data_IF_475171222108
#
_entry.id   IF_475171222108
#
_cell.length_a   1.000
_cell.length_b   1.000
_cell.length_c   1.000
_cell.angle_alpha   90.00
_cell.angle_beta   90.00
_cell.angle_gamma   90.00
#
_symmetry.space_group_name_H-M   'P 1'
#
loop_
_entity.id
_entity.type
_entity.pdbx_description
1 polymer ?
#
# COMPACT_ATOMS: atom_id res chain seq x y z
N UNK A 1 -17.57 -6.39 -1.58
CA UNK A 1 -17.04 -5.46 -2.84
C UNK A 1 -15.76 -6.16 -3.33
N UNK A 2 -16.20 -6.43 -4.67
CA UNK A 2 -15.58 -7.40 -5.33
C UNK A 2 -13.69 -7.03 -5.99
N UNK A 3 -13.76 -5.27 -5.58
CA UNK A 3 -11.93 -4.73 -5.64
C UNK A 3 -12.15 -4.60 -4.32
N UNK A 4 -10.91 -5.06 -3.59
CA UNK A 4 -10.27 -4.83 -2.07
C UNK A 4 -10.12 -3.54 -1.98
N UNK A 5 -9.21 -2.98 -2.65
CA UNK A 5 -9.00 -1.91 -2.52
C UNK A 5 -9.95 -0.74 -2.20
N UNK A 6 -10.90 -0.66 -3.02
CA UNK A 6 -12.53 0.09 -2.70
C UNK A 6 -12.87 0.18 -1.37
N UNK A 7 -12.16 -1.18 -0.11
CA UNK A 7 -12.72 -0.65 1.69
C UNK A 7 -11.67 0.19 2.09
N UNK A 8 -10.63 0.78 1.38
CA UNK A 8 -10.19 1.87 1.82
C UNK A 8 -10.69 2.99 2.01
N UNK A 9 -11.76 3.14 1.32
CA UNK A 9 -12.64 4.06 1.26
C UNK A 9 -13.59 3.98 2.46
N UNK A 10 -13.62 3.02 3.16
CA UNK A 10 -14.47 3.03 4.29
C UNK A 10 -13.73 3.51 5.84
N UNK A 11 -12.39 3.57 5.61
CA UNK A 11 -11.51 4.17 6.47
C UNK A 11 -11.10 5.63 6.27
N UNK A 12 -11.66 6.46 5.47
CA UNK A 12 -11.31 7.80 4.79
C UNK A 12 -12.00 8.67 6.30
N UNK A 13 -12.96 8.57 6.74
CA UNK A 13 -13.66 9.34 7.57
C UNK A 13 -12.77 9.82 9.19
N UNK A 14 -11.69 8.64 9.10
CA UNK A 14 -10.89 8.78 9.99
C UNK A 14 -9.21 9.34 9.29
N UNK A 15 -9.42 9.11 8.57
CA UNK A 15 -8.14 9.56 7.70
C UNK A 15 -7.78 10.62 7.40
N UNK A 16 -7.03 11.98 7.83
CA UNK A 16 -6.76 13.08 7.41
C UNK A 16 -5.81 13.38 6.22
N UNK A 17 -5.96 14.38 5.81
CA UNK A 17 -5.43 14.55 4.27
C UNK A 17 -4.04 14.95 4.62
N UNK A 18 -3.49 15.15 5.18
CA UNK A 18 -2.18 15.13 5.81
C UNK A 18 -1.85 13.91 6.39
N UNK A 19 -2.34 13.07 6.00
CA UNK A 19 -1.66 11.48 6.32
C UNK A 19 -2.08 10.72 7.70
N UNK A 20 -2.19 11.61 8.32
CA UNK A 20 -2.31 11.19 9.88
C UNK A 20 -3.69 10.68 10.28
N UNK A 21 -4.29 10.06 10.94
CA UNK A 21 -5.64 9.88 11.26
C UNK A 21 -5.76 10.69 12.38
N UNK A 22 -7.60 10.38 12.91
CA UNK A 22 -8.03 11.00 14.00
C UNK A 22 -7.97 9.96 15.22
N UNK A 23 -7.79 10.62 16.64
CA UNK A 23 -8.02 9.74 17.85
C UNK A 23 -6.25 8.99 17.75
N UNK A 24 -5.66 9.38 17.22
CA UNK A 24 -3.93 9.12 17.54
C UNK A 24 -3.91 7.24 16.90
N UNK A 25 -4.77 6.84 16.08
CA UNK A 25 -4.97 6.04 14.73
C UNK A 25 -4.03 5.85 14.34
N UNK A 26 -3.09 4.62 13.33
CA UNK A 26 -2.49 4.66 12.79
C UNK A 26 -3.27 4.69 11.46
N UNK A 27 -3.10 5.54 10.50
CA UNK A 27 -3.57 5.11 9.25
C UNK A 27 -3.31 4.15 8.08
N UNK A 28 -1.82 4.04 8.12
CA UNK A 28 -1.69 2.44 7.48
C UNK A 28 -1.86 1.23 8.39
N UNK A 29 -1.89 1.01 9.69
CA UNK A 29 -2.72 -0.14 10.00
C UNK A 29 -4.17 -0.27 9.54
N UNK A 30 -5.12 1.02 9.54
CA UNK A 30 -6.33 1.16 9.14
C UNK A 30 -6.54 0.58 7.45
N UNK A 31 -5.99 1.27 6.58
CA UNK A 31 -5.87 1.11 5.36
C UNK A 31 -5.23 -0.16 4.93
N UNK A 32 -4.17 -0.98 5.86
CA UNK A 32 -3.50 -2.37 5.40
C UNK A 32 -4.74 -3.36 6.07
N UNK A 33 -5.43 -3.31 7.37
CA UNK A 33 -6.37 -3.88 7.82
C UNK A 33 -7.69 -4.02 6.92
N UNK A 34 -8.20 -2.62 6.35
CA UNK A 34 -9.34 -2.80 5.49
C UNK A 34 -8.93 -3.61 4.17
N UNK A 35 -7.64 -4.47 4.06
CA UNK A 35 -7.53 -4.85 2.67
C UNK A 35 -6.79 -6.32 3.06
N UNK A 36 -6.56 -6.60 4.56
CA UNK A 36 -6.56 -8.12 5.07
C UNK A 36 -7.43 -9.63 5.02
N UNK A 37 -8.96 -9.38 5.16
CA UNK A 37 -9.51 -10.34 4.94
C UNK A 37 -9.39 -10.76 3.63
N UNK A 38 -9.27 -9.76 2.08
CA UNK A 38 -9.11 -10.44 0.81
C UNK A 38 -8.01 -10.94 0.41
N UNK A 39 -6.28 -11.02 1.34
CA UNK A 39 -5.41 -10.87 0.84
C UNK A 39 -5.35 -12.47 0.61
N UNK A 40 -6.04 -13.36 1.64
CA UNK A 40 -5.93 -14.94 1.20
C UNK A 40 -6.05 -15.37 -0.37
N UNK A 41 -7.61 -14.70 -0.81
CA UNK A 41 -7.85 -14.19 -1.91
C UNK A 41 -6.98 -14.22 -2.74
N UNK A 42 -6.23 -13.51 -2.88
CA UNK A 42 -4.22 -13.33 -3.92
C UNK A 42 -3.73 -14.25 -3.31
N UNK A 43 -3.44 -14.61 -2.22
CA UNK A 43 -2.62 -15.54 -1.71
C UNK A 43 -2.99 -16.93 -2.67
N UNK A 44 -3.89 -17.13 -3.14
CA UNK A 44 -4.54 -18.40 -3.85
C UNK A 44 -4.27 -18.73 -4.62
N UNK A 45 -3.47 -17.91 -6.13
CA UNK A 45 -2.62 -17.70 -6.90
C UNK A 45 -1.52 -18.89 -6.81
N UNK A 46 -0.49 -18.87 -5.72
CA UNK A 46 0.23 -19.43 -5.42
C UNK A 46 0.20 -20.31 -4.23
N UNK A 47 -0.39 -19.98 -3.58
CA UNK A 47 -1.09 -21.34 -2.25
C UNK A 47 -2.65 -22.30 -2.91
N UNK A 48 -2.78 -22.99 -3.44
CA UNK A 48 -3.85 -23.38 -3.62
C UNK A 48 -4.52 -23.83 -2.17
N UNK A 49 -5.93 -23.29 -2.08
CA UNK A 49 -6.94 -23.43 -1.10
C UNK A 49 -6.65 -22.56 -0.02
N UNK A 50 -5.83 -21.33 -0.35
CA UNK A 50 -5.77 -20.10 0.73
C UNK A 50 -6.76 -19.76 0.54
N UNK A 51 -7.72 -19.68 -0.82
CA UNK A 51 -9.16 -18.89 -0.72
C UNK A 51 -10.05 -19.04 0.04
N UNK A 52 -9.81 -20.72 0.54
CA UNK A 52 -11.03 -21.14 1.80
C UNK A 52 -10.80 -20.33 2.63
N UNK A 53 -9.52 -20.27 3.37
CA UNK A 53 -9.52 -19.27 4.97
C UNK A 53 -9.95 -18.33 4.61
N UNK A 54 -10.26 -17.56 3.39
CA UNK A 54 -11.42 -16.36 3.38
C UNK A 54 -12.22 -16.39 4.64
N UNK A 55 -13.03 -17.60 4.76
CA UNK A 55 -14.31 -17.75 5.80
C UNK A 55 -13.62 -17.39 6.74
N UNK A 56 -12.57 -18.03 7.63
CA UNK A 56 -12.03 -17.44 8.93
C UNK A 56 -11.90 -15.96 9.30
N UNK A 57 -11.05 -15.30 8.00
CA UNK A 57 -10.86 -14.22 7.77
C UNK A 57 -11.84 -12.85 7.83
N UNK A 58 -13.11 -13.55 7.85
CA UNK A 58 -14.38 -13.00 7.60
C UNK A 58 -15.16 -12.83 9.01
N UNK A 59 -14.62 -13.94 9.73
CA UNK A 59 -15.19 -14.12 10.67
C UNK A 59 -14.87 -12.61 12.23
N UNK A 60 -15.47 -12.45 13.09
CA UNK A 60 -15.22 -11.63 14.40
C UNK A 60 -13.96 -12.17 14.81
N UNK A 61 -13.42 -13.56 14.96
CA UNK A 61 -12.00 -13.77 15.94
C UNK A 61 -11.04 -13.99 14.63
N UNK A 62 -11.29 -13.96 13.33
CA UNK A 62 -10.29 -13.16 11.91
C UNK A 62 -10.05 -11.82 12.26
N UNK A 63 -10.96 -10.97 12.55
CA UNK A 63 -10.97 -9.30 12.19
C UNK A 63 -9.68 -8.84 13.52
N UNK A 64 -9.50 -9.78 14.52
CA UNK A 64 -9.28 -9.37 15.90
C UNK A 64 -7.94 -10.40 16.00
N UNK A 65 -7.44 -10.82 15.24
CA UNK A 65 -6.61 -12.05 14.99
C UNK A 65 -6.04 -12.00 14.19
N UNK A 66 -5.81 -12.61 12.92
CA UNK A 66 -5.42 -13.09 11.63
C UNK A 66 -5.47 -11.73 10.43
N UNK A 67 -5.83 -11.02 10.65
CA UNK A 67 -6.21 -9.82 9.92
C UNK A 67 -4.94 -8.75 10.41
N UNK A 68 -5.33 -9.01 11.87
CA UNK A 68 -4.07 -7.58 12.52
C UNK A 68 -2.67 -8.39 11.98
N UNK A 69 -1.93 -9.49 11.83
CA UNK A 69 -0.74 -10.01 11.64
C UNK A 69 -0.75 -10.03 10.35
N UNK A 70 -1.87 -10.38 9.22
CA UNK A 70 -1.77 -9.75 7.88
C UNK A 70 -1.40 -8.48 7.33
N UNK A 71 -2.21 -7.68 8.31
CA UNK A 71 -2.28 -5.79 8.48
C UNK A 71 -0.62 -5.47 8.59
N UNK A 72 -0.22 -6.35 10.12
CA UNK A 72 1.31 -5.89 10.11
C UNK A 72 2.00 -6.29 9.22
N UNK A 73 2.26 -7.07 8.10
CA UNK A 73 3.22 -7.89 7.06
C UNK A 73 2.78 -6.76 5.98
N UNK A 74 1.65 -6.42 5.71
CA UNK A 74 1.44 -5.43 4.32
C UNK A 74 2.15 -3.89 5.16
N UNK A 75 1.84 -3.44 6.26
CA UNK A 75 2.38 -2.32 6.62
C UNK A 75 3.89 -2.27 6.78
N UNK A 76 4.78 -3.80 7.00
CA UNK A 76 5.93 -3.46 6.93
C UNK A 76 6.30 -3.73 5.41
N UNK A 77 6.16 -4.15 4.09
CA UNK A 77 5.97 -4.19 2.97
C UNK A 77 6.02 -2.93 2.25
N UNK A 78 4.50 -2.34 2.76
CA UNK A 78 4.66 -0.99 2.63
C UNK A 78 5.95 -0.38 3.08
N UNK A 79 6.71 -0.08 4.03
CA UNK A 79 7.76 0.64 4.70
C UNK A 79 8.62 0.05 3.92
N UNK A 80 9.22 -0.91 3.51
CA UNK A 80 10.26 -1.11 2.60
C UNK A 80 9.76 -0.78 0.98
N UNK A 81 8.95 -0.61 0.59
CA UNK A 81 8.53 0.12 -0.99
C UNK A 81 7.99 1.64 -0.94
N UNK A 82 7.77 2.17 -0.08
CA UNK A 82 7.46 2.80 -0.26
C UNK A 82 8.25 4.30 -0.83
N UNK A 83 9.50 4.28 -0.27
CA UNK A 83 10.57 5.20 -1.24
C UNK A 83 11.15 4.79 -2.45
N UNK A 84 11.18 3.54 -2.73
CA UNK A 84 11.19 2.61 -4.08
C UNK A 84 10.05 3.48 -4.88
N UNK A 85 9.29 3.28 -4.41
CA UNK A 85 7.29 3.65 -5.26
C UNK A 85 7.11 4.82 -4.96
N UNK A 86 7.53 5.51 -4.48
CA UNK A 86 7.65 7.30 -4.54
C UNK A 86 8.81 8.02 -5.72
N UNK A 87 9.60 7.18 -5.52
CA UNK A 87 10.92 7.19 -7.11
C UNK A 87 10.43 6.94 -8.59
N UNK A 88 9.55 6.09 -8.71
CA UNK A 88 9.19 5.87 -9.80
C UNK A 88 7.82 6.88 -10.07
N UNK A 89 7.32 8.07 -9.21
CA UNK A 89 6.70 9.22 -9.43
C UNK A 89 7.64 10.06 -10.47
N UNK A 90 6.98 11.09 -11.36
CA UNK A 90 7.06 12.40 -11.83
C UNK A 90 7.88 13.14 -10.62
N UNK A 91 9.13 13.86 -10.76
CA UNK A 91 10.11 14.81 -9.92
C UNK A 91 8.89 15.67 -9.22
N UNK A 92 8.17 16.42 -10.37
CA UNK A 92 6.95 17.53 -9.88
C UNK A 92 6.17 16.86 -8.28
N UNK A 93 5.90 15.79 -8.46
CA UNK A 93 5.15 15.46 -7.49
C UNK A 93 5.44 14.16 -6.28
N UNK A 94 6.69 13.94 -6.52
CA UNK A 94 7.79 13.10 -5.43
C UNK A 94 7.72 13.79 -3.99
N UNK A 95 7.74 14.90 -3.17
CA UNK A 95 7.74 15.56 -2.16
C UNK A 95 6.68 15.86 -2.20
N UNK A 96 5.59 15.84 -2.91
CA UNK A 96 4.01 15.97 -1.80
C UNK A 96 3.96 14.42 -1.56
N UNK A 97 3.87 13.68 -2.14
CA UNK A 97 3.03 12.40 -2.39
C UNK A 97 4.15 12.09 -0.91
N UNK A 98 5.62 12.05 -0.82
CA UNK A 98 6.02 11.49 0.38
C UNK A 98 5.73 11.82 1.28
N UNK A 99 5.40 13.50 1.50
CA UNK A 99 5.08 13.98 2.87
C UNK A 99 3.82 13.50 2.93
N UNK A 100 2.65 13.12 2.10
CA UNK A 100 1.71 13.01 2.44
C UNK A 100 1.44 10.95 3.07
N UNK A 101 2.62 10.21 2.40
CA UNK A 101 2.71 9.16 2.90
C UNK A 101 3.89 8.48 3.80
N UNK A 102 4.68 9.37 3.75
CA UNK A 102 6.21 9.21 4.46
C UNK A 102 5.60 8.50 5.87
N UNK A 103 4.42 9.07 6.85
CA UNK A 103 3.69 8.61 7.94
C UNK A 103 4.74 9.14 9.45
N UNK A 104 4.94 8.66 10.51
CA UNK A 104 5.65 8.69 11.67
C UNK A 104 6.74 7.77 11.30
N UNK A 105 8.11 8.25 11.60
CA UNK A 105 9.00 7.49 11.92
C UNK A 105 9.02 6.60 13.07
N UNK A 106 9.08 4.98 12.81
CA UNK A 106 8.99 4.45 14.44
C UNK A 106 10.84 3.77 14.63
N UNK A 107 11.18 4.41 15.63
CA UNK A 107 11.97 3.79 16.35
C UNK A 107 11.62 2.75 17.20
N UNK A 108 12.91 1.64 17.81
CA UNK A 108 12.88 1.15 18.62
C UNK A 108 12.72 0.86 20.23
N UNK A 109 12.56 2.33 20.18
CA UNK A 109 12.75 2.94 21.81
C UNK A 109 11.33 4.25 21.77
N UNK A 110 10.49 3.67 20.48
CA UNK A 110 9.34 4.72 20.22
C UNK A 110 8.36 4.18 20.35
N UNK A 111 8.35 2.74 20.66
CA UNK A 111 6.71 1.61 19.98
C UNK A 111 6.75 0.71 21.43
N UNK A 112 6.00 1.31 22.22
CA UNK A 112 5.33 0.65 23.17
C UNK A 112 4.28 -0.17 22.88
N UNK A 113 3.89 -0.73 24.47
CA UNK A 113 3.06 -1.37 24.29
C UNK A 113 1.96 -0.41 24.27
N UNK A 114 1.83 0.34 24.12
CA UNK A 114 0.42 1.27 24.19
C UNK A 114 -0.01 1.38 22.22
N UNK A 115 1.72 1.92 22.17
CA UNK A 115 1.39 1.91 20.41
C UNK A 115 1.09 0.58 19.83
N UNK A 116 1.42 -0.46 20.18
CA UNK A 116 1.33 -1.87 19.54
C UNK A 116 -0.17 -1.60 19.72
N UNK A 117 -1.09 -1.52 20.87
CA UNK A 117 -2.02 -2.33 21.60
C UNK A 117 -3.38 -0.58 20.37
N UNK A 118 -2.46 0.50 19.99
CA UNK A 118 -3.22 1.13 19.14
C UNK A 118 -3.17 0.62 17.66
N UNK A 119 -2.39 0.05 17.01
CA UNK A 119 -1.70 -0.21 16.26
C UNK A 119 -3.08 -1.58 16.11
N UNK A 120 -2.85 -2.52 16.89
CA UNK A 120 -3.85 -3.80 17.03
C UNK A 120 -5.75 -3.15 16.56
N UNK A 121 -5.74 -2.64 17.22
CA UNK A 121 -6.80 -1.63 16.69
C UNK A 121 -7.33 -0.92 16.22
N UNK A 122 -6.26 -0.12 15.37
CA UNK A 122 -6.90 0.42 14.11
C UNK A 122 -6.66 -0.91 13.03
N UNK A 123 -6.40 -1.88 12.98
CA UNK A 123 -6.19 -2.99 12.34
C UNK A 123 -7.31 -3.47 11.86
N UNK A 124 -7.96 -3.69 13.33
CA UNK A 124 -8.94 -4.60 13.78
C UNK A 124 -9.94 -3.56 13.48
N UNK A 125 -10.05 -2.51 13.65
CA UNK A 125 -11.19 -1.68 12.96
C UNK A 125 -11.58 -1.57 11.47
N UNK A 126 -9.75 -1.54 10.86
CA UNK A 126 -10.35 -1.28 9.28
C UNK A 126 -10.97 -2.69 8.73
N UNK A 127 -9.88 -3.73 9.40
CA UNK A 127 -10.72 -5.28 8.91
C UNK A 127 -12.72 -5.56 8.88
N UNK A 128 -12.31 -4.79 10.35
CA UNK A 128 -14.25 -4.51 10.69
C UNK A 128 -14.88 -3.83 9.66
N UNK A 129 -14.46 -2.22 9.17
CA UNK A 129 -14.92 -2.28 8.36
C UNK A 129 -15.27 -2.80 6.48
N UNK A 130 -14.33 -3.60 6.46
CA UNK A 130 -14.08 -4.62 5.53
C UNK A 130 -15.37 -5.41 5.67
N UNK A 131 -15.62 -6.19 6.74
CA UNK A 131 -16.18 -7.31 6.79
C UNK A 131 -17.78 -7.20 7.02
N UNK A 132 -18.07 -5.49 7.53
CA UNK A 132 -19.61 -4.97 7.99
C UNK A 132 -19.55 -4.79 6.38
N UNK A 133 -18.88 -4.15 5.53
CA UNK A 133 -19.47 -3.97 4.17
C UNK A 133 -19.78 -4.84 3.11
N UNK A 134 -18.70 -6.09 3.68
CA UNK A 134 -19.30 -7.13 2.94
C UNK A 134 -20.46 -7.73 3.13
N UNK A 135 -20.67 -7.81 4.66
CA UNK A 135 -21.69 -8.41 4.97
C UNK A 135 -23.48 -7.69 5.06
N UNK A 136 -23.07 -6.49 4.29
CA UNK A 136 -24.05 -5.50 3.79
C UNK A 136 -24.30 -6.02 2.47
N UNK A 137 -23.18 -6.43 1.28
CA UNK A 137 -23.17 -6.42 -0.04
C UNK A 137 -23.20 -8.12 -0.84
N UNK A 138 -22.76 -9.11 -0.26
CA UNK A 138 -22.54 -10.51 -0.25
C UNK A 138 -23.94 -10.74 -0.07
N UNK A 139 -24.57 -12.09 -1.54
CA UNK A 139 -25.81 -12.78 -1.37
C UNK A 139 -25.63 -13.49 0.04
N UNK A 140 -27.22 -13.90 0.40
CA UNK A 140 -27.09 -14.53 1.67
C UNK A 140 -26.47 -13.91 2.93
N UNK A 141 -26.27 -12.74 2.87
CA UNK A 141 -25.46 -12.19 4.37
C UNK A 141 -27.08 -10.91 4.46
N UNK A 142 -26.65 -10.69 5.66
CA UNK A 142 -27.69 -9.87 6.35
C UNK A 142 -27.85 -8.66 5.63
N UNK A 143 -27.51 -8.09 4.75
CA UNK A 143 -27.61 -6.93 4.03
C UNK A 143 -28.67 -6.98 3.20
N UNK A 144 -28.20 -8.06 2.00
CA UNK A 144 -29.04 -8.48 1.32
C UNK A 144 -30.47 -9.06 1.58
N UNK A 145 -30.74 -10.03 2.10
CA UNK A 145 -31.48 -10.31 2.82
C UNK A 145 -32.55 -9.00 3.20
N UNK A 146 -32.04 -8.21 4.06
CA UNK A 146 -32.92 -6.95 4.66
C UNK A 146 -33.45 -6.17 3.39
N UNK A 147 -32.59 -6.26 2.39
CA UNK A 147 -33.07 -5.27 1.53
C UNK A 147 -33.33 -5.82 0.20
N UNK A 148 -33.74 -6.86 0.05
CA UNK A 148 -34.20 -7.69 -0.67
C UNK A 148 -33.51 -7.79 -1.97
N UNK A 149 -31.93 -7.97 -1.69
CA UNK A 149 -31.14 -7.67 -3.36
C UNK A 149 -31.05 -8.94 -3.67
N UNK A 150 -31.82 -10.12 -3.83
CA UNK A 150 -31.71 -11.27 -4.37
C UNK A 150 -32.58 -11.03 -5.78
N UNK A 151 -33.24 -10.11 -5.86
CA UNK A 151 -34.62 -9.94 -6.83
C UNK A 151 -33.40 -9.65 -8.27
N UNK A 152 -33.76 -10.04 -9.08
CA UNK A 152 -33.11 -9.90 -10.39
C UNK A 152 -33.02 -8.77 -11.27
N UNK A 153 -32.65 -7.87 -12.17
CA UNK A 153 -33.20 -7.33 -12.96
C UNK A 153 -32.29 -6.83 -13.58
N UNK A 154 -32.59 -7.11 -15.31
CA UNK A 154 -31.90 -7.41 -16.43
C UNK A 154 -30.89 -8.80 -16.75
N UNK A 155 -31.56 -9.64 -15.66
CA UNK A 155 -30.98 -11.33 -15.84
C UNK A 155 -29.72 -11.26 -14.32
N UNK A 156 -29.33 -10.16 -14.14
CA UNK A 156 -28.46 -10.25 -12.79
C UNK A 156 -28.60 -9.64 -11.13
N UNK A 157 -28.65 -10.04 -10.16
CA UNK A 157 -28.50 -9.71 -9.15
C UNK A 157 -28.55 -8.69 -8.66
N UNK A 158 -29.37 -8.17 -7.77
CA UNK A 158 -28.98 -6.43 -7.39
C UNK A 158 -28.20 -6.62 -6.75
N UNK A 159 -27.57 -7.72 -5.96
CA UNK A 159 -26.25 -7.59 -4.70
C UNK A 159 -24.99 -7.08 -5.97
N UNK A 160 -25.11 -7.94 -7.37
CA UNK A 160 -23.91 -8.02 -8.11
C UNK A 160 -24.17 -6.09 -8.44
N UNK A 161 -25.02 -5.50 -8.88
CA UNK A 161 -25.08 -3.75 -8.94
C UNK A 161 -24.73 -3.25 -7.72
N UNK A 162 -24.98 -3.55 -6.43
CA UNK A 162 -24.44 -2.66 -5.34
C UNK A 162 -22.94 -3.10 -4.86
N UNK A 163 -22.43 -4.69 -5.29
CA UNK A 163 -21.22 -4.71 -5.22
C UNK A 163 -20.63 -3.84 -6.15
N UNK A 164 -20.08 -4.17 -7.22
CA UNK A 164 -19.86 -3.22 -8.59
C UNK A 164 -19.78 -1.90 -8.78
N UNK A 165 -21.02 -0.99 -8.15
CA UNK A 165 -21.44 0.36 -7.85
C UNK A 165 -20.94 0.54 -6.91
N UNK A 166 -21.03 0.15 -5.48
CA UNK A 166 -20.03 0.49 -4.37
C UNK A 166 -18.79 0.51 -4.52
N UNK A 167 -18.08 -0.49 -5.25
CA UNK A 167 -16.85 -0.41 -5.49
C UNK A 167 -16.17 0.49 -6.16
N UNK A 168 -17.03 1.22 -7.73
CA UNK A 168 -16.83 1.92 -8.25
C UNK A 168 -16.88 3.54 -7.39
N UNK A 169 -17.49 3.51 -6.96
CA UNK A 169 -18.01 4.99 -6.00
C UNK A 169 -17.11 4.83 -4.80
N UNK A 170 -16.67 3.91 -3.93
CA UNK A 170 -15.45 3.90 -3.05
C UNK A 170 -13.90 4.32 -3.98
N UNK A 171 -13.72 3.85 -5.36
CA UNK A 171 -12.85 4.49 -5.97
C UNK A 171 -12.49 6.20 -6.77
N UNK A 172 -13.51 6.32 -6.57
CA UNK A 172 -13.69 7.66 -7.36
C UNK A 172 -13.82 8.98 -5.97
N UNK A 173 -14.48 8.34 -4.65
CA UNK A 173 -14.01 8.65 -3.28
C UNK A 173 -12.44 8.79 -2.59
N UNK A 174 -11.69 7.57 -3.32
CA UNK A 174 -10.14 7.51 -2.99
C UNK A 174 -9.24 8.23 -3.28
N UNK A 175 -9.98 8.48 -5.21
CA UNK A 175 -9.43 9.08 -6.07
C UNK A 175 -9.35 11.11 -5.38
N UNK A 176 -10.68 11.19 -5.60
CA UNK A 176 -10.81 12.45 -5.06
C UNK A 176 -9.94 12.92 -3.89
N UNK A 177 -10.23 12.04 -2.77
CA UNK A 177 -9.35 12.16 -1.06
C UNK A 177 -7.98 12.32 -1.51
N UNK A 178 -7.43 11.67 -2.17
CA UNK A 178 -5.97 11.82 -2.80
C UNK A 178 -5.34 13.18 -3.42
N UNK A 179 -6.36 13.09 -4.25
CA UNK A 179 -6.20 14.54 -5.21
C UNK A 179 -6.32 15.78 -4.21
N UNK A 180 -7.30 15.89 -3.45
CA UNK A 180 -7.79 17.08 -2.41
C UNK A 180 -6.61 16.73 -1.10
N UNK A 181 -6.04 15.71 -0.68
CA UNK A 181 -5.04 15.73 -0.20
C UNK A 181 -3.56 16.00 -0.36
N UNK A 182 -3.25 15.90 -1.78
CA UNK A 182 -2.35 16.37 -2.38
C UNK A 182 -1.93 18.08 -2.37
N UNK A 183 -3.21 18.38 -3.34
CA UNK A 183 -3.67 19.75 -3.26
C UNK A 183 -2.93 20.52 -1.94
N UNK A 184 -4.00 19.88 -1.01
CA UNK A 184 -3.38 20.82 0.61
C UNK A 184 -2.48 20.47 0.91
N UNK A 185 -1.15 19.78 0.25
CA UNK A 185 0.39 19.35 0.76
C UNK A 185 1.29 20.46 0.09
N UNK A 186 1.33 21.23 1.07
CA UNK A 186 2.67 22.28 0.85
C UNK A 186 3.97 21.58 -0.21
N UNK A 187 4.52 22.25 -1.14
CA UNK A 187 5.22 21.97 -2.17
C UNK A 187 6.57 21.77 -1.09
N UNK A 188 7.08 20.77 -0.91
CA UNK A 188 7.89 19.78 -0.24
C UNK A 188 9.48 19.59 -1.08
N UNK A 189 10.50 20.22 -0.69
CA UNK A 189 11.53 19.62 -1.48
C UNK A 189 11.64 18.01 -1.26
N UNK A 190 11.69 17.28 -2.76
CA UNK A 190 12.27 16.33 -2.50
C UNK A 190 13.19 15.63 -1.80
N UNK A 191 12.98 14.74 -0.98
CA UNK A 191 14.39 13.87 0.05
C UNK A 191 15.36 13.67 -0.79
N UNK A 192 16.65 14.06 -0.55
CA UNK A 192 17.88 14.13 -1.38
C UNK A 192 18.12 12.19 -0.68
N UNK A 193 17.30 11.73 0.13
CA UNK A 193 17.71 9.81 0.14
C UNK A 193 16.77 8.98 -0.87
N UNK A 194 16.01 9.62 -1.49
CA UNK A 194 14.85 9.06 -2.30
C UNK A 194 15.59 9.37 -3.88
N UNK A 195 15.56 7.63 -4.29
CA UNK A 195 16.30 7.18 -5.42
C UNK A 195 16.89 7.72 -6.87
N UNK A 196 17.15 8.56 -7.35
CA UNK A 196 16.69 9.20 -8.72
C UNK A 196 17.29 7.66 -9.69
N UNK A 197 16.08 7.95 -10.52
CA UNK A 197 15.49 6.75 -11.35
C UNK A 197 16.12 7.38 -12.89
N UNK A 198 16.96 7.06 -13.82
CA UNK A 198 17.07 7.12 -15.31
C UNK A 198 15.51 7.06 -15.39
N UNK A 199 15.24 7.23 -16.91
CA UNK A 199 14.54 6.93 -18.14
C UNK A 199 14.28 5.24 -18.74
N UNK A 200 14.94 5.21 -18.40
CA UNK A 200 15.21 3.47 -18.84
C UNK A 200 14.92 2.48 -17.40
N UNK A 201 15.45 2.70 -16.56
CA UNK A 201 15.44 2.00 -15.39
C UNK A 201 13.68 2.19 -14.86
N UNK A 202 13.12 3.92 -15.00
CA UNK A 202 11.56 3.83 -14.83
C UNK A 202 10.78 2.83 -15.36
N UNK A 203 10.93 3.14 -16.86
CA UNK A 203 10.46 2.37 -17.86
C UNK A 203 10.61 1.17 -17.67
N UNK A 204 11.40 0.47 -17.34
CA UNK A 204 12.21 -1.47 -16.86
C UNK A 204 11.05 -1.25 -15.94
N UNK A 205 11.00 -0.51 -14.46
CA UNK A 205 10.05 -0.87 -13.22
C UNK A 205 8.85 -1.49 -13.78
N UNK A 206 8.68 0.04 -14.67
CA UNK A 206 6.81 0.12 -15.03
C UNK A 206 6.43 -0.84 -15.90
N UNK A 207 7.58 -1.40 -16.96
CA UNK A 207 7.82 -2.67 -17.28
C UNK A 207 7.58 -4.10 -17.15
N UNK A 208 8.52 -4.48 -15.74
CA UNK A 208 8.43 -5.24 -14.70
C UNK A 208 7.27 -5.41 -14.34
N UNK A 209 6.49 -4.04 -13.56
CA UNK A 209 5.07 -4.17 -12.81
C UNK A 209 3.87 -4.74 -13.15
N UNK A 210 3.88 -4.34 -14.80
CA UNK A 210 3.04 -4.55 -15.58
C UNK A 210 2.58 -6.29 -16.24
N UNK A 211 4.52 -6.52 -16.16
CA UNK A 211 4.69 -8.16 -17.09
C UNK A 211 3.97 -8.73 -16.01
N UNK A 212 4.29 -8.64 -14.33
CA UNK A 212 3.88 -9.61 -13.77
C UNK A 212 2.28 -9.14 -12.68
N UNK A 213 2.16 -7.80 -13.27
CA UNK A 213 0.09 -8.23 -13.45
C UNK A 213 0.21 -9.14 -14.81
N UNK A 214 -0.07 -9.01 -15.70
CA UNK A 214 -0.45 -9.38 -16.97
C UNK A 214 -0.01 -11.17 -16.47
N UNK A 215 1.12 -11.69 -16.15
CA UNK A 215 1.34 -12.59 -16.43
C UNK A 215 0.47 -13.55 -15.03
N UNK A 216 0.08 -12.40 -13.83
CA UNK A 216 -0.97 -13.15 -13.29
C UNK A 216 -2.50 -13.11 -13.56
N UNK A 217 -2.73 -12.78 -13.95
CA UNK A 217 -4.23 -12.35 -14.92
C UNK A 217 -3.95 -13.36 -15.47
N UNK A 218 -3.01 -13.83 -16.60
CA UNK A 218 -2.87 -14.93 -17.38
C UNK A 218 -2.66 -16.19 -17.04
N UNK A 219 -2.05 -16.39 -15.55
CA UNK A 219 -2.44 -17.25 -14.88
C UNK A 219 -3.43 -17.87 -14.16
N UNK A 220 -4.47 -17.09 -13.73
CA UNK A 220 -5.19 -17.35 -12.78
C UNK A 220 -6.73 -17.36 -13.69
N UNK A 221 -6.32 -17.01 -14.98
CA UNK A 221 -7.69 -17.74 -15.99
C UNK A 221 -7.17 -18.38 -16.33
N UNK A 222 -6.14 -19.15 -16.72
CA UNK A 222 -5.52 -20.12 -17.42
C UNK A 222 -6.25 -21.01 -16.54
N UNK A 223 -5.71 -20.80 -14.99
CA UNK A 223 -6.02 -21.99 -13.99
C UNK A 223 -8.09 -22.45 -13.87
N UNK A 224 -8.56 -21.63 -13.63
CA UNK A 224 -10.12 -21.22 -13.84
C UNK A 224 -10.71 -22.11 -14.91
N UNK A 225 -10.26 -21.78 -16.21
CA UNK A 225 -10.58 -22.12 -17.52
C UNK A 225 -10.34 -23.73 -17.51
N UNK A 226 -9.69 -24.19 -16.70
CA UNK A 226 -8.79 -25.51 -16.71
C UNK A 226 -9.97 -26.09 -15.65
N UNK A 227 -10.31 -25.74 -14.76
CA UNK A 227 -11.27 -25.90 -14.01
C UNK A 227 -12.48 -25.81 -14.02
N UNK A 228 -12.75 -25.37 -14.86
CA UNK A 228 -14.62 -25.38 -15.10
C UNK A 228 -14.94 -25.24 -16.58
N UNK A 229 -14.04 -25.48 -17.64
CA UNK A 229 -13.72 -25.64 -18.49
C UNK A 229 -14.61 -24.75 -19.82
N UNK A 230 -15.15 -23.72 -19.37
CA UNK A 230 -15.24 -22.26 -20.16
C UNK A 230 -15.86 -20.99 -19.08
N UNK A 231 -16.11 -19.83 -19.51
CA UNK A 231 -16.43 -18.71 -18.89
C UNK A 231 -17.87 -18.75 -20.05
N UNK A 232 -18.81 -18.91 -18.52
CA UNK A 232 -20.27 -18.58 -18.93
C UNK A 232 -20.58 -17.78 -18.49
N UNK A 233 -20.31 -16.69 -17.49
CA UNK A 233 -20.76 -15.30 -17.38
C UNK A 233 -19.09 -14.44 -17.34
N UNK A 234 -19.35 -13.17 -18.22
CA UNK A 234 -18.19 -12.40 -18.16
C UNK A 234 -18.30 -11.87 -17.06
N UNK A 235 -19.06 -11.75 -15.91
CA UNK A 235 -18.54 -10.94 -14.78
C UNK A 235 -17.88 -11.95 -13.74
N UNK A 236 -17.95 -13.69 -14.25
CA UNK A 236 -17.06 -14.38 -13.07
C UNK A 236 -15.45 -14.43 -12.99
N UNK A 237 -15.05 -13.95 -14.89
CA UNK A 237 -13.36 -13.85 -14.53
C UNK A 237 -13.19 -12.62 -14.23
N UNK A 238 -13.77 -11.50 -14.06
CA UNK A 238 -13.78 -9.70 -13.24
C UNK A 238 -12.59 -10.13 -12.23
N UNK A 239 -13.59 -10.63 -10.87
CA UNK A 239 -12.34 -11.63 -10.06
C UNK A 239 -11.35 -12.02 -10.01
N UNK A 240 -11.30 -12.80 -10.64
CA UNK A 240 -10.14 -13.96 -11.54
C UNK A 240 -9.06 -13.08 -11.85
N UNK A 241 -9.73 -12.15 -12.75
CA UNK A 241 -8.63 -11.24 -13.53
C UNK A 241 -7.98 -10.40 -12.29
N UNK A 242 -8.59 -9.70 -11.51
CA UNK A 242 -8.45 -8.93 -10.41
C UNK A 242 -7.55 -9.34 -9.46
N UNK A 243 -7.71 -10.63 -9.16
CA UNK A 243 -7.10 -11.31 -7.85
C UNK A 243 -5.58 -11.93 -8.66
N UNK A 244 -5.80 -12.19 -10.00
CA UNK A 244 -4.50 -12.25 -10.49
C UNK A 244 -3.74 -11.19 -10.67
N UNK A 245 -3.96 -10.17 -11.25
CA UNK A 245 -3.47 -9.00 -11.06
C UNK A 245 -2.78 -8.73 -9.81
N UNK A 246 -3.48 -8.26 -8.95
CA UNK A 246 -2.88 -7.95 -7.52
C UNK A 246 -2.02 -9.10 -7.08
N UNK A 247 -1.69 -9.97 -7.28
CA UNK A 247 -0.97 -11.16 -7.30
C UNK A 247 0.42 -11.15 -7.60
N UNK A 248 0.11 -11.07 -9.00
CA UNK A 248 1.36 -10.52 -9.90
C UNK A 248 2.02 -9.49 -9.83
N UNK A 249 1.32 -8.59 -9.51
CA UNK A 249 1.93 -6.65 -8.75
C UNK A 249 2.23 -6.96 -7.49
N UNK A 250 1.81 -7.99 -6.68
CA UNK A 250 2.41 -8.51 -5.29
C UNK A 250 3.93 -8.77 -5.24
N UNK A 251 4.06 -9.59 -6.44
CA UNK A 251 5.40 -10.67 -6.94
C UNK A 251 6.36 -9.28 -7.39
N UNK A 252 5.64 -8.71 -8.48
CA UNK A 252 6.69 -7.61 -9.37
C UNK A 252 7.33 -6.59 -7.97
N UNK A 253 6.07 -6.35 -6.86
CA UNK A 253 6.67 -4.84 -6.16
C UNK A 253 7.75 -5.71 -5.75
N UNK A 254 7.66 -6.87 -5.00
CA UNK A 254 8.59 -7.53 -4.12
C UNK A 254 9.97 -7.56 -4.78
N UNK A 255 10.03 -7.80 -6.06
CA UNK A 255 11.38 -7.90 -7.15
C UNK A 255 12.12 -6.59 -7.38
N UNK A 256 10.59 -5.35 -7.46
CA UNK A 256 11.19 -4.29 -7.46
C UNK A 256 11.76 -3.53 -6.33
N UNK A 257 10.93 -4.03 -5.22
CA UNK A 257 11.52 -3.99 -4.12
C UNK A 257 13.23 -4.08 -3.62
N UNK A 258 13.86 -5.88 -4.20
CA UNK A 258 14.36 -6.05 -3.73
C UNK A 258 15.76 -5.53 -5.03
N UNK A 259 15.38 -5.12 -5.67
CA UNK A 259 16.49 -4.65 -6.72
C UNK A 259 16.88 -3.00 -6.07
N UNK A 260 15.67 -2.35 -5.63
CA UNK A 260 16.17 -0.76 -5.01
C UNK A 260 17.09 -1.08 -3.59
N UNK A 261 16.59 -1.95 -3.13
CA UNK A 261 17.12 -1.60 -1.57
C UNK A 261 17.98 -2.38 -1.38
N UNK A 262 18.57 -3.67 -2.19
CA UNK A 262 19.74 -4.78 -2.22
C UNK A 262 20.69 -4.22 -3.17
N UNK A 263 20.27 -4.23 -4.71
CA UNK A 263 21.30 -4.01 -5.40
C UNK A 263 21.56 -2.78 -5.71
N UNK A 264 20.89 -1.77 -5.66
CA UNK A 264 21.00 -0.26 -5.43
C UNK A 264 21.86 0.24 -4.42
N UNK A 265 20.82 -0.65 -3.62
CA UNK A 265 21.86 0.59 -1.96
C UNK A 265 23.16 0.10 -1.92
N UNK A 266 23.54 -1.23 -2.75
CA UNK A 266 25.27 -1.34 -2.45
C UNK A 266 26.28 -0.68 -3.34
N UNK A 267 25.46 0.29 -4.36
CA UNK A 267 25.98 1.36 -5.58
C UNK A 267 26.67 2.64 -4.88
N UNK A 268 26.13 3.20 -3.96
CA UNK A 268 26.69 4.12 -3.46
C UNK A 268 27.99 3.80 -2.50
N UNK A 269 29.30 4.16 -2.80
CA UNK A 269 30.09 4.98 -2.30
C UNK A 269 29.31 5.67 -1.14
N UNK A 270 29.78 4.92 0.78
CA UNK A 270 29.65 6.23 1.24
C UNK A 270 30.69 7.39 1.17
N UNK A 271 29.69 8.47 0.62
CA UNK A 271 31.07 9.50 0.91
C UNK A 271 31.45 9.28 2.42
N UNK A 272 33.15 8.72 2.20
CA UNK A 272 33.86 9.21 3.70
C UNK A 272 33.20 10.69 4.14
N UNK A 273 33.72 11.01 5.30
CA UNK A 273 33.12 12.66 5.76
C UNK A 273 34.56 12.97 5.25
N UNK A 274 34.93 14.24 4.57
CA UNK A 274 35.92 14.27 3.79
C UNK A 274 36.07 15.42 4.79
N UNK A 275 37.28 14.45 5.73
CA UNK A 275 37.71 15.59 6.76
C UNK A 275 37.97 16.97 6.83
N UNK A 276 37.02 18.23 6.91
CA UNK A 276 36.98 19.16 7.05
C UNK A 276 38.00 19.44 8.33
N UNK A 277 39.66 19.64 7.45
CA UNK A 277 41.05 19.71 7.81
C UNK A 277 40.63 21.10 8.82
N UNK A 278 40.27 21.47 9.78
CA UNK A 278 40.33 22.42 10.21
C UNK A 278 42.06 23.03 10.16
N UNK A 279 41.88 24.05 9.95
CA UNK A 279 43.57 24.54 9.76
C UNK A 279 43.81 24.33 11.67
N UNK A 280 44.90 23.61 11.77
CA UNK A 280 45.81 23.89 13.19
C UNK A 280 45.59 25.17 13.36
N UNK A 281 45.37 25.40 14.62
CA UNK A 281 45.32 26.93 15.57
C UNK A 281 47.04 27.25 15.22
N UNK A 282 47.91 26.27 15.03
CA UNK A 282 49.85 26.21 15.12
C UNK A 282 50.26 27.28 13.70
N UNK A 283 49.41 27.23 12.57
CA UNK A 283 49.70 28.22 11.23
C UNK A 283 49.10 29.07 11.37
N UNK A 284 48.14 29.43 12.00
CA UNK A 284 47.94 31.44 12.26
C UNK A 284 48.88 32.41 13.28
N UNK A 285 49.85 31.24 14.10
CA UNK A 285 50.71 31.99 15.34
C UNK A 285 51.86 32.41 13.94
N UNK A 286 52.43 31.88 13.38
CA UNK A 286 53.21 32.29 11.89
C UNK A 286 53.00 33.10 11.11
N UNK A 287 52.04 33.63 11.01
CA UNK A 287 51.55 34.76 9.95
C UNK A 287 51.71 36.06 10.84
N UNK A 288 50.90 35.99 11.75
CA UNK A 288 51.30 37.05 12.89
C UNK A 288 52.93 37.36 12.80
N UNK A 289 53.60 36.56 13.28
CA UNK A 289 54.69 37.07 14.07
C UNK A 289 55.78 37.61 12.58
N UNK A 290 55.53 37.42 11.27
CA UNK A 290 55.63 37.79 10.37
C UNK A 290 55.55 39.41 9.97
N UNK A 291 54.41 39.68 10.63
CA UNK A 291 53.92 41.47 9.96
C UNK A 291 54.67 42.11 11.16
N UNK A 292 55.15 42.10 12.23
CA UNK A 292 55.65 42.61 13.81
C UNK A 292 57.11 43.07 12.95
N UNK A 293 57.56 42.52 12.12
CA UNK A 293 59.08 42.68 12.19
C UNK A 293 58.81 43.93 10.38
N UNK A 294 58.50 44.30 10.87
CA UNK A 294 58.15 45.80 9.37
C UNK A 294 57.80 47.05 9.50
N UNK A 295 57.73 47.83 10.48
CA UNK A 295 57.22 48.89 11.36
C UNK A 295 58.80 49.42 12.34
#
# INVERSE_FOLDING_TARGET
>A
MPFTLSHAAAVLPVVRRNGTARWGLYPSALIAGSFAPDVTYFADTVIPGAMRFGDFTHTFLGVVTVNVLIAAVLVAVWAALREPLVALLPVRVRGRVHALVRGQRWSGGSFGPHAWLVFVGSAALGAATHVVWDAFTHHSRWGTELLHLDRSVGGFPLYQFAQYGSSALALVVLGWFVLTALRRTVATPVPEALPELGRGERWGALGLLAGCMVLGIVHRCLRFYAHFGGIENPLDIIPTACFGAGAGLAAGLLLYGVWMRLLRGRGRPAESPEATSVPSMADASRAEESAADRT
#
